data_IF_041157174681
#
_entry.id   IF_041157174681
#
_cell.length_a   1.000
_cell.length_b   1.000
_cell.length_c   1.000
_cell.angle_alpha   90.00
_cell.angle_beta   90.00
_cell.angle_gamma   90.00
#
_symmetry.space_group_name_H-M   'P 1'
#
loop_
_entity.id
_entity.type
_entity.pdbx_description
1 polymer ?
#
# COMPACT_ATOMS: atom_id res chain seq x y z
N UNK A 1 8.23 -0.84 3.60
CA UNK A 1 8.42 0.99 4.06
C UNK A 1 7.71 0.65 5.72
N UNK A 2 8.53 1.53 6.08
CA UNK A 2 7.77 1.69 7.79
C UNK A 2 7.54 3.24 7.92
N UNK A 3 7.30 3.98 9.36
CA UNK A 3 7.58 4.94 9.81
C UNK A 3 7.84 5.07 11.59
N UNK A 4 8.63 5.73 12.28
CA UNK A 4 8.83 5.92 13.30
C UNK A 4 8.72 7.25 13.89
N UNK A 5 8.13 7.19 15.30
CA UNK A 5 7.89 8.89 15.61
C UNK A 5 9.47 9.07 16.14
N UNK A 6 9.88 10.37 15.10
CA UNK A 6 11.24 10.98 15.51
C UNK A 6 10.76 12.07 16.87
N UNK A 7 10.99 12.14 17.82
CA UNK A 7 11.22 12.62 18.54
C UNK A 7 11.65 13.68 18.83
N UNK A 8 12.79 13.76 18.27
CA UNK A 8 13.69 15.18 17.83
C UNK A 8 13.18 16.37 16.86
N UNK A 9 12.64 15.70 16.07
CA UNK A 9 11.70 16.27 14.68
C UNK A 9 10.13 16.50 15.30
N UNK A 10 9.62 15.77 16.03
CA UNK A 10 8.75 16.02 16.46
C UNK A 10 7.54 15.85 15.59
N UNK A 11 7.91 14.50 14.47
CA UNK A 11 6.70 13.93 13.53
C UNK A 11 7.73 12.34 13.40
N UNK A 12 6.74 12.36 12.12
CA UNK A 12 7.00 11.00 11.65
C UNK A 12 7.81 10.82 10.57
N UNK A 13 8.73 10.08 10.35
CA UNK A 13 9.71 9.90 9.77
C UNK A 13 9.86 8.61 8.94
N UNK A 14 9.36 8.69 7.97
CA UNK A 14 9.43 7.26 6.62
C UNK A 14 11.14 6.77 6.07
N UNK A 15 10.86 5.50 6.92
CA UNK A 15 12.11 4.73 6.32
C UNK A 15 12.04 3.52 5.35
N UNK A 16 12.81 2.96 4.82
CA UNK A 16 12.83 2.40 4.46
C UNK A 16 14.03 0.66 4.90
N UNK A 17 13.15 0.06 5.19
CA UNK A 17 14.30 -1.20 6.22
C UNK A 17 14.81 -1.85 5.52
N UNK A 18 14.70 -2.32 4.18
CA UNK A 18 14.97 -3.20 2.60
C UNK A 18 16.69 -2.22 2.95
N UNK A 19 16.74 -1.18 3.00
CA UNK A 19 18.10 -0.57 2.22
C UNK A 19 19.24 -0.56 3.41
N UNK A 20 19.09 -1.69 4.06
CA UNK A 20 20.44 -1.73 5.17
C UNK A 20 21.70 -1.85 4.31
N UNK A 21 22.90 -1.35 5.01
CA UNK A 21 24.46 -0.95 4.39
C UNK A 21 24.83 -2.11 3.66
N UNK A 22 24.08 -3.23 3.33
CA UNK A 22 25.15 -4.31 2.36
C UNK A 22 23.91 -3.97 1.09
N UNK A 23 22.97 -3.89 1.26
CA UNK A 23 21.93 -3.70 -0.09
C UNK A 23 22.67 -2.13 -0.47
N UNK A 24 22.77 -0.75 0.58
CA UNK A 24 23.30 0.36 0.24
C UNK A 24 24.55 0.24 -0.96
N UNK A 25 25.67 -0.56 -0.20
CA UNK A 25 26.67 -0.76 -1.12
C UNK A 25 26.63 -1.53 -2.53
N UNK A 26 25.38 -2.63 -2.28
CA UNK A 26 25.39 -3.10 -3.78
C UNK A 26 24.50 -2.54 -4.98
N UNK A 27 23.97 -1.48 -4.46
CA UNK A 27 23.39 -0.51 -5.58
C UNK A 27 23.55 0.54 -5.57
N UNK A 28 24.70 0.97 -4.62
CA UNK A 28 25.59 2.37 -4.95
C UNK A 28 25.44 3.50 -4.45
N UNK A 29 24.09 3.20 -3.74
CA UNK A 29 23.41 4.58 -2.98
C UNK A 29 24.06 5.36 -2.06
N UNK A 30 24.59 6.39 -1.58
CA UNK A 30 25.52 6.92 -0.95
C UNK A 30 24.30 7.60 0.07
N UNK A 31 24.07 7.09 1.17
CA UNK A 31 23.23 7.02 2.52
C UNK A 31 23.31 6.90 3.48
N UNK A 32 22.59 6.86 4.52
CA UNK A 32 23.46 6.47 6.07
C UNK A 32 21.95 5.45 6.49
N UNK A 33 22.27 4.41 6.66
CA UNK A 33 21.05 3.44 7.46
C UNK A 33 20.43 3.51 8.88
N UNK A 34 19.42 3.74 9.36
CA UNK A 34 18.58 3.24 8.19
C UNK A 34 18.09 4.44 6.57
N UNK A 35 17.60 4.24 5.76
CA UNK A 35 17.48 5.04 4.63
C UNK A 35 16.70 5.55 5.21
N UNK A 36 16.24 7.18 5.12
CA UNK A 36 15.29 8.19 5.43
C UNK A 36 14.55 8.05 4.49
N UNK A 37 13.34 8.13 3.78
CA UNK A 37 12.31 8.77 2.36
C UNK A 37 11.64 9.56 2.83
N UNK A 38 11.70 10.37 1.57
CA UNK A 38 10.69 11.53 1.67
C UNK A 38 9.31 10.41 0.52
N UNK A 39 7.86 11.99 0.52
CA UNK A 39 7.43 11.36 0.10
C UNK A 39 7.36 11.22 -1.84
N UNK A 40 8.10 12.43 -2.54
CA UNK A 40 8.66 12.32 -3.62
C UNK A 40 9.62 10.90 -4.05
N UNK A 41 10.21 9.95 -2.93
CA UNK A 41 10.91 8.93 -3.15
C UNK A 41 10.17 7.63 -2.31
N UNK A 42 9.34 7.53 -2.05
CA UNK A 42 8.05 6.27 -1.58
C UNK A 42 6.91 6.88 -1.98
N UNK A 43 6.39 6.60 -2.56
CA UNK A 43 4.50 7.15 -2.77
C UNK A 43 3.61 6.03 -2.35
N UNK A 44 2.85 6.39 -1.24
CA UNK A 44 2.18 5.49 -1.12
C UNK A 44 1.06 4.85 -1.42
N UNK A 45 0.42 3.82 -1.66
CA UNK A 45 -0.85 3.93 -2.38
C UNK A 45 -2.36 4.75 -2.80
N UNK A 46 -1.91 5.40 -1.30
CA UNK A 46 -3.03 6.32 -1.22
C UNK A 46 -3.02 7.32 -2.31
N UNK A 47 -1.79 7.72 -1.73
CA UNK A 47 -1.41 8.97 -2.83
C UNK A 47 -1.18 8.86 -4.07
N UNK A 48 -0.30 7.63 -4.88
CA UNK A 48 -0.56 6.90 -5.68
C UNK A 48 -1.79 6.89 -6.91
N UNK A 49 -3.37 6.63 -6.05
CA UNK A 49 -4.29 6.16 -6.32
C UNK A 49 -4.75 7.72 -6.69
N UNK A 50 -4.72 8.43 -5.69
CA UNK A 50 -5.01 10.20 -5.99
C UNK A 50 -4.35 10.43 -6.61
N UNK A 51 -3.21 10.66 -7.40
CA UNK A 51 -2.56 11.06 -7.91
C UNK A 51 -3.01 10.27 -9.89
N UNK A 52 -3.39 9.29 -9.65
CA UNK A 52 -3.78 8.49 -10.69
C UNK A 52 -5.09 9.34 -11.18
N UNK A 53 -6.14 8.73 -10.30
CA UNK A 53 -7.19 9.71 -10.38
C UNK A 53 -7.18 11.11 -11.39
N UNK A 54 -6.34 11.86 -10.77
CA UNK A 54 -6.28 12.93 -11.33
C UNK A 54 -5.10 13.32 -12.54
N UNK A 55 -4.76 12.02 -13.07
CA UNK A 55 -3.77 12.10 -14.30
C UNK A 55 -2.44 12.67 -14.02
N UNK A 56 -2.30 13.25 -12.58
CA UNK A 56 -0.58 13.30 -12.43
C UNK A 56 0.38 11.99 -12.20
N UNK A 57 -0.28 10.61 -12.06
CA UNK A 57 0.64 9.53 -12.25
C UNK A 57 0.15 8.53 -13.48
N UNK A 58 1.44 8.46 -14.51
CA UNK A 58 1.06 7.35 -15.10
C UNK A 58 1.06 5.60 -14.18
N UNK A 59 0.06 4.77 -14.54
CA UNK A 59 -0.16 3.85 -13.63
C UNK A 59 0.83 2.67 -13.74
N UNK A 60 1.06 2.61 -15.16
CA UNK A 60 2.08 1.59 -15.95
C UNK A 60 3.41 1.76 -15.21
N UNK A 61 3.37 3.14 -14.23
CA UNK A 61 5.05 2.70 -13.39
C UNK A 61 4.77 2.23 -12.27
N UNK A 62 3.51 1.83 -11.88
CA UNK A 62 3.17 1.44 -10.63
C UNK A 62 2.71 -0.34 -10.49
N UNK A 63 4.01 -0.71 -10.28
CA UNK A 63 4.11 -2.47 -10.27
C UNK A 63 5.73 -2.93 -10.13
N UNK A 64 5.85 -4.38 -10.42
CA UNK A 64 7.27 -5.33 -10.44
C UNK A 64 7.58 -4.98 -12.05
N UNK A 65 8.30 -3.84 -12.71
CA UNK A 65 8.39 -4.12 -14.05
C UNK A 65 9.54 -5.50 -14.70
N UNK A 66 10.41 -5.67 -13.61
CA UNK A 66 10.74 -7.32 -13.50
C UNK A 66 9.95 -8.01 -14.14
N UNK A 67 8.84 -8.36 -13.95
CA UNK A 67 7.60 -9.41 -14.16
C UNK A 67 6.42 -9.09 -14.94
N UNK A 68 6.58 -7.71 -15.41
CA UNK A 68 5.79 -6.95 -16.24
C UNK A 68 4.45 -7.10 -15.49
N UNK A 69 3.86 -6.81 -14.08
CA UNK A 69 2.86 -6.44 -13.47
C UNK A 69 2.95 -5.28 -13.20
N UNK A 70 1.83 -4.19 -13.66
CA UNK A 70 1.56 -3.16 -13.46
C UNK A 70 0.43 -2.64 -13.49
N UNK A 71 0.17 -1.53 -12.87
CA UNK A 71 -1.20 -0.21 -13.07
C UNK A 71 -1.74 -0.37 -12.43
N UNK A 72 -3.03 0.06 -12.24
CA UNK A 72 -3.89 0.90 -11.45
C UNK A 72 -4.56 -0.41 -10.69
N UNK A 73 -4.44 -1.59 -11.14
CA UNK A 73 -4.76 -2.72 -10.27
C UNK A 73 -3.68 -3.24 -9.23
N UNK A 74 -2.49 -2.54 -9.18
CA UNK A 74 -1.15 -2.78 -8.61
C UNK A 74 -1.88 -1.68 -7.43
N UNK A 75 -2.17 -0.64 -7.75
CA UNK A 75 -2.50 0.13 -6.66
C UNK A 75 -3.30 -0.08 -5.67
N UNK A 76 -4.23 -0.21 -6.41
CA UNK A 76 -5.89 -1.32 -5.79
C UNK A 76 -5.46 -2.09 -4.84
N UNK A 77 -4.41 -2.58 -5.33
CA UNK A 77 -4.32 -3.97 -4.51
C UNK A 77 -3.07 -3.43 -3.09
N UNK A 78 -2.36 -2.35 -3.22
CA UNK A 78 -1.43 -2.22 -2.41
C UNK A 78 -2.19 -0.74 -1.38
N UNK A 79 -3.00 -0.44 -1.82
CA UNK A 79 -4.38 0.49 -0.80
C UNK A 79 -5.22 -0.71 -0.10
N UNK A 80 -5.19 -1.63 -0.67
CA UNK A 80 -5.89 -2.51 0.27
C UNK A 80 -4.65 -3.04 1.68
N UNK A 81 -3.51 -3.20 1.57
CA UNK A 81 -2.41 -4.05 2.16
C UNK A 81 -1.84 -2.60 3.21
N UNK A 82 -2.00 -1.35 2.65
CA UNK A 82 -1.86 -0.08 3.41
C UNK A 82 -3.02 0.08 4.17
N UNK A 83 -4.22 -0.14 4.21
CA UNK A 83 -5.40 -0.13 5.04
C UNK A 83 -5.17 -0.98 6.00
N UNK A 84 -5.10 -2.50 5.70
CA UNK A 84 -4.65 -3.23 6.79
C UNK A 84 -4.18 -3.21 7.67
N UNK A 85 -2.68 -2.69 7.09
CA UNK A 85 -1.35 -2.36 7.99
C UNK A 85 -1.88 -1.21 9.16
N UNK A 86 -2.36 -0.43 8.67
CA UNK A 86 -2.99 0.74 9.29
C UNK A 86 -3.92 0.14 10.75
N UNK A 87 -4.29 -0.75 10.37
CA UNK A 87 -5.40 -1.70 11.00
C UNK A 87 -4.66 -2.82 12.15
N UNK A 88 -3.27 -2.45 12.01
CA UNK A 88 -2.18 -3.52 12.66
C UNK A 88 -2.75 -5.36 11.83
N UNK A 89 -2.80 -5.48 11.30
CA UNK A 89 -3.02 -6.25 10.42
C UNK A 89 -2.26 -6.61 9.48
N UNK A 90 -0.90 -7.26 9.66
CA UNK A 90 0.55 -7.68 8.77
C UNK A 90 -0.02 -9.22 7.98
N UNK A 91 0.03 -8.43 6.38
CA UNK A 91 -0.34 -9.00 5.23
C UNK A 91 0.78 -9.14 4.33
N UNK A 92 1.26 -10.48 3.64
CA UNK A 92 2.31 -10.75 2.72
C UNK A 92 1.70 -9.83 1.75
N UNK A 93 3.15 -9.24 0.53
CA UNK A 93 2.72 -9.01 -0.34
C UNK A 93 1.92 -9.53 -1.91
N UNK A 94 1.92 -10.51 -1.56
CA UNK A 94 1.19 -11.20 -2.72
C UNK A 94 -0.36 -11.90 -2.00
N UNK A 95 -0.65 -11.61 -0.64
CA UNK A 95 -1.66 -11.87 -0.23
C UNK A 95 -3.14 -11.24 0.02
N UNK A 96 -4.18 -12.10 -1.15
CA UNK A 96 -5.52 -11.39 -1.81
C UNK A 96 -6.73 -11.83 -0.94
N UNK A 97 -7.67 -10.86 -0.79
CA UNK A 97 -8.75 -10.75 -0.02
C UNK A 97 -9.46 -10.19 -0.19
N UNK A 98 -11.22 -10.24 -0.39
CA UNK A 98 -12.26 -9.24 -0.35
C UNK A 98 -11.84 -8.73 -1.43
N UNK A 99 -12.35 -7.04 -1.64
CA UNK A 99 -12.16 -6.13 -2.46
C UNK A 99 -11.26 -6.32 -3.65
N UNK A 100 -11.53 -6.58 -4.82
CA UNK A 100 -10.20 -6.88 -5.87
C UNK A 100 -10.57 -6.28 -7.05
N UNK A 101 -9.49 -5.58 -7.58
CA UNK A 101 -9.44 -5.32 -9.30
C UNK A 101 -8.17 -6.48 -9.76
N UNK A 102 -8.70 -7.36 -10.23
CA UNK A 102 -8.20 -8.59 -10.93
C UNK A 102 -8.25 -8.13 -12.90
N UNK A 103 -6.58 -7.65 -13.48
CA UNK A 103 -7.26 -7.62 -14.84
C UNK A 103 -7.04 -9.15 -15.66
N UNK A 104 -7.98 -8.97 -16.56
CA UNK A 104 -7.99 -7.88 -17.56
C UNK A 104 -9.17 -6.91 -17.04
N UNK A 105 -10.23 -7.52 -16.67
CA UNK A 105 -11.49 -7.06 -16.14
C UNK A 105 -11.40 -5.60 -15.91
N UNK A 106 -11.75 -4.57 -15.80
CA UNK A 106 -12.22 -3.10 -16.11
C UNK A 106 -12.93 -3.09 -14.83
N UNK A 107 -12.55 -1.86 -13.91
CA UNK A 107 -13.11 -1.46 -12.64
C UNK A 107 -14.95 -0.97 -13.23
N UNK A 108 -15.95 -1.13 -12.64
CA UNK A 108 -16.93 -0.25 -12.38
C UNK A 108 -16.68 0.68 -12.05
N UNK A 109 -17.59 2.00 -12.17
CA UNK A 109 -17.60 2.94 -10.95
C UNK A 109 -17.98 2.77 -9.25
N UNK A 110 -18.83 1.62 -9.26
CA UNK A 110 -19.19 1.65 -7.99
C UNK A 110 -17.25 1.18 -7.15
N UNK A 111 -16.85 0.00 -7.51
CA UNK A 111 -15.46 -0.22 -7.68
C UNK A 111 -14.09 0.48 -7.29
N UNK A 112 -14.04 1.30 -8.60
CA UNK A 112 -13.51 2.99 -8.13
C UNK A 112 -13.65 3.85 -7.25
N UNK A 113 -15.06 4.06 -6.84
CA UNK A 113 -15.75 4.88 -5.80
C UNK A 113 -15.43 4.33 -4.22
N UNK A 114 -15.13 2.99 -4.44
CA UNK A 114 -15.06 1.87 -3.12
C UNK A 114 -13.13 2.34 -2.62
N UNK A 115 -12.57 2.13 -3.50
CA UNK A 115 -11.22 2.40 -3.80
C UNK A 115 -10.68 4.17 -3.71
N UNK A 116 -11.13 4.86 -4.43
CA UNK A 116 -11.20 6.63 -3.81
C UNK A 116 -11.48 6.56 -2.18
N UNK A 117 -12.38 5.99 -1.96
CA UNK A 117 -12.77 6.29 0.07
C UNK A 117 -11.71 5.85 0.82
N UNK A 118 -11.14 4.66 0.33
CA UNK A 118 -10.24 3.98 1.33
C UNK A 118 -8.44 4.86 0.89
N UNK A 119 -8.35 5.60 0.05
CA UNK A 119 -7.56 6.46 -0.59
C UNK A 119 -7.55 7.62 -0.25
N UNK A 120 -8.54 8.42 0.21
CA UNK A 120 -8.67 9.34 1.24
C UNK A 120 -8.89 8.80 2.71
N UNK A 121 -8.55 7.79 3.12
CA UNK A 121 -8.62 7.55 4.34
C UNK A 121 -7.23 7.27 4.92
N UNK A 122 -6.73 6.52 3.88
CA UNK A 122 -4.95 5.93 3.52
C UNK A 122 -3.39 7.41 3.68
N UNK A 123 -4.31 8.22 2.87
CA UNK A 123 -3.09 9.82 3.05
C UNK A 123 -3.30 10.46 4.09
N UNK A 124 -4.32 10.75 5.05
CA UNK A 124 -4.30 11.04 6.40
C UNK A 124 -4.79 10.50 7.32
N UNK A 125 -4.33 9.39 7.46
CA UNK A 125 -4.49 8.12 8.71
C UNK A 125 -4.55 8.91 10.06
N UNK A 126 -3.92 10.30 10.59
CA UNK A 126 -3.69 10.49 11.48
C UNK A 126 -4.99 11.58 12.47
N UNK A 127 -5.62 12.74 10.93
CA UNK A 127 -6.87 13.01 10.76
C UNK A 127 -8.16 12.00 10.77
N UNK A 128 -7.88 11.12 10.10
CA UNK A 128 -9.26 10.26 9.80
C UNK A 128 -9.17 8.82 10.17
N UNK A 129 -8.45 8.84 11.83
CA UNK A 129 -8.83 7.66 12.28
C UNK A 129 -9.36 6.83 12.63
N UNK A 130 -10.49 7.22 13.61
CA UNK A 130 -11.49 6.85 13.98
C UNK A 130 -12.62 6.36 12.40
N UNK A 131 -12.52 7.32 11.42
CA UNK A 131 -13.72 6.73 10.37
C UNK A 131 -12.41 5.93 9.51
N UNK A 132 -11.07 6.14 9.79
CA UNK A 132 -10.59 4.66 9.26
C UNK A 132 -10.42 3.35 9.57
N UNK A 133 -10.89 3.32 11.48
CA UNK A 133 -10.72 2.52 11.64
C UNK A 133 -12.35 1.45 11.33
N UNK A 134 -13.05 2.55 11.48
CA UNK A 134 -15.06 1.80 11.10
C UNK A 134 -15.17 1.45 10.23
N UNK A 135 -13.90 2.19 9.06
CA UNK A 135 -14.45 1.83 7.83
C UNK A 135 -13.77 -0.09 7.53
N UNK A 136 -12.76 -0.07 8.15
CA UNK A 136 -12.22 -0.94 8.02
C UNK A 136 -12.78 -2.45 8.84
N UNK A 137 -13.11 -2.02 10.06
CA UNK A 137 -14.21 -3.26 11.24
C UNK A 137 -15.09 -3.33 10.76
N UNK A 138 -16.30 -2.44 9.93
CA UNK A 138 -17.40 -2.83 9.65
C UNK A 138 -17.72 -3.17 7.64
N UNK A 139 -16.87 -2.66 6.65
CA UNK A 139 -17.01 -3.33 6.00
C UNK A 139 -16.39 -4.35 5.85
N UNK A 140 -17.17 -6.02 5.50
CA UNK A 140 -16.21 -6.99 5.06
C UNK A 140 -15.74 -7.57 3.79
N UNK A 141 -15.87 -6.11 3.04
CA UNK A 141 -15.47 -6.78 1.38
C UNK A 141 -14.01 -6.11 1.82
N UNK A 142 -13.36 -4.78 2.85
CA UNK A 142 -12.00 -4.79 2.89
C UNK A 142 -11.19 -5.17 4.20
N UNK A 143 -11.92 -5.96 5.14
CA UNK A 143 -11.83 -6.41 6.64
C UNK A 143 -11.19 -8.16 5.86
N UNK A 144 -9.44 -8.19 6.56
CA UNK A 144 -8.92 -9.36 6.44
C UNK A 144 -10.18 -10.29 7.96
N UNK A 145 -10.66 -11.17 7.30
CA UNK A 145 -11.22 -12.20 8.07
C UNK A 145 -10.55 -13.63 8.58
N UNK A 146 -9.14 -13.79 7.81
CA UNK A 146 -8.51 -15.06 8.25
C UNK A 146 -8.54 -15.38 7.31
N UNK A 147 -9.15 -15.70 6.08
CA UNK A 147 -9.19 -16.59 5.02
C UNK A 147 -8.24 -15.72 3.80
N UNK A 148 -7.48 -16.25 2.84
CA UNK A 148 -6.65 -15.45 1.77
C UNK A 148 -6.04 -16.56 0.81
N UNK A 149 -6.25 -15.93 -0.15
CA UNK A 149 -5.29 -16.48 -1.16
C UNK A 149 -3.94 -15.66 -1.21
N UNK A 150 -2.93 -16.99 -1.27
CA UNK A 150 -1.56 -16.31 -1.74
C UNK A 150 -1.13 -16.65 -2.77
N UNK A 151 -1.31 -15.66 -3.59
CA UNK A 151 -1.11 -15.34 -5.35
C UNK A 151 0.51 -16.08 -5.92
N UNK A 152 1.74 -16.54 -4.52
CA UNK A 152 2.65 -16.26 -5.07
C UNK A 152 2.77 -18.23 -4.47
N UNK A 153 2.17 -18.17 -3.81
CA UNK A 153 2.00 -20.09 -3.78
C UNK A 153 0.64 -20.95 -3.93
N UNK A 154 -0.11 -19.99 -4.58
CA UNK A 154 -1.24 -20.52 -5.63
C UNK A 154 -2.45 -21.08 -4.35
N UNK A 155 -2.64 -20.93 -3.24
CA UNK A 155 -3.17 -21.68 -2.52
C UNK A 155 -4.01 -20.69 -1.26
N UNK A 156 -4.85 -21.08 -0.79
CA UNK A 156 -6.04 -20.33 0.15
C UNK A 156 -5.32 -20.87 1.32
N UNK A 157 -4.60 -19.83 2.12
CA UNK A 157 -4.58 -19.85 3.68
C UNK A 157 -5.32 -19.62 5.08
N UNK A 158 -5.51 -19.91 6.09
CA UNK A 158 -6.15 -19.40 7.18
C UNK A 158 -4.87 -18.78 8.04
N UNK A 159 -5.21 -17.63 8.62
CA UNK A 159 -4.34 -16.85 9.65
C UNK A 159 -4.91 -17.09 10.43
#
# INVERSE_FOLDING_TARGET
MAEYWDAAQGGWTMVDAQLDATWLRLIGLDAEAPVSVGPEQFVTAGHAWQAWRAGRLDADRCGLSSIGEHGAFWIAGNLRLDLAALNKVEMLPWDVWGLGWEPPEQPDSALLAAFDAVAELTVDPDARFDELRDRYDTDPALRMDGSVFNVALGEHQQL
#
